data_IF_116249228013
#
_entry.id   IF_116249228013
#
_cell.length_a   1.000
_cell.length_b   1.000
_cell.length_c   1.000
_cell.angle_alpha   90.00
_cell.angle_beta   90.00
_cell.angle_gamma   90.00
#
_symmetry.space_group_name_H-M   'P 1'
#
loop_
_entity.id
_entity.type
_entity.pdbx_description
1 polymer ?
#
# COMPACT_ATOMS: atom_id res chain seq x y z
N UNK A 1 -15.54 -11.72 0.25
CA UNK A 1 -15.45 -10.12 0.38
C UNK A 1 -15.16 -9.88 1.79
N UNK A 2 -14.61 -8.92 2.46
CA UNK A 2 -14.41 -8.72 3.99
C UNK A 2 -15.84 -8.30 4.78
N UNK A 3 -15.80 -9.35 5.95
CA UNK A 3 -16.76 -9.40 6.65
C UNK A 3 -16.72 -8.24 7.79
N UNK A 4 -17.71 -7.95 8.62
CA UNK A 4 -18.35 -6.54 9.30
C UNK A 4 -16.92 -6.81 9.92
N UNK A 5 -16.55 -7.91 10.89
CA UNK A 5 -16.10 -8.12 11.51
C UNK A 5 -14.16 -7.81 11.45
N UNK A 6 -14.19 -8.16 10.53
CA UNK A 6 -12.56 -7.68 9.64
C UNK A 6 -12.39 -6.52 10.01
N UNK A 7 -13.29 -5.78 9.09
CA UNK A 7 -13.02 -4.01 8.84
C UNK A 7 -13.26 -3.69 9.98
N UNK A 8 -14.13 -4.08 10.75
CA UNK A 8 -14.22 -3.23 12.74
C UNK A 8 -12.87 -3.64 13.36
N UNK A 9 -11.69 -4.76 12.42
CA UNK A 9 -10.56 -4.41 13.54
C UNK A 9 -9.85 -2.83 13.31
N UNK A 10 -9.91 -2.42 12.29
CA UNK A 10 -9.33 -1.22 11.84
C UNK A 10 -10.03 0.52 12.02
N UNK A 11 -11.64 0.04 11.06
CA UNK A 11 -12.46 0.86 11.08
C UNK A 11 -13.14 1.11 12.13
N UNK A 12 -13.62 2.32 12.32
CA UNK A 12 -14.93 2.41 14.06
C UNK A 12 -16.23 2.11 13.47
N UNK A 13 -17.05 1.83 14.18
CA UNK A 13 -18.30 1.10 14.09
C UNK A 13 -19.38 2.24 13.83
N UNK A 14 -19.25 3.47 13.98
CA UNK A 14 -19.61 4.80 13.18
C UNK A 14 -19.63 5.19 12.33
N UNK A 15 -18.38 5.13 11.67
CA UNK A 15 -17.70 4.75 9.96
C UNK A 15 -18.38 4.11 9.06
N UNK A 16 -18.20 2.51 9.75
CA UNK A 16 -18.76 1.52 9.02
C UNK A 16 -20.03 1.35 8.86
N UNK A 17 -21.19 2.07 9.63
CA UNK A 17 -22.47 2.36 10.06
C UNK A 17 -22.87 3.33 8.89
N UNK A 18 -22.06 4.77 8.41
CA UNK A 18 -22.27 5.64 7.93
C UNK A 18 -22.19 5.63 6.70
N UNK A 19 -20.86 4.40 6.19
CA UNK A 19 -20.80 3.66 4.96
C UNK A 19 -22.16 3.14 4.15
N UNK A 20 -22.43 2.01 5.35
CA UNK A 20 -22.93 0.95 5.01
C UNK A 20 -24.42 1.67 4.56
N UNK A 21 -25.16 2.55 5.78
CA UNK A 21 -26.40 3.27 4.93
C UNK A 21 -26.08 4.35 4.36
N UNK A 22 -25.37 4.83 3.50
CA UNK A 22 -24.78 5.68 2.88
C UNK A 22 -25.45 7.33 3.50
N UNK A 23 -24.93 7.26 4.53
CA UNK A 23 -25.46 8.62 5.23
C UNK A 23 -23.73 9.50 5.58
N UNK A 24 -22.95 9.54 5.38
CA UNK A 24 -21.93 10.13 5.18
C UNK A 24 -21.64 11.52 4.52
N UNK A 25 -21.54 12.19 5.43
CA UNK A 25 -21.73 13.84 4.87
C UNK A 25 -21.48 14.29 3.87
N UNK A 26 -21.96 15.19 3.00
CA UNK A 26 -21.36 15.90 1.96
C UNK A 26 -20.17 16.11 1.45
N UNK A 27 -19.50 16.64 3.14
CA UNK A 27 -17.85 17.14 3.05
C UNK A 27 -17.15 15.75 3.69
N UNK A 28 -17.47 14.76 3.69
CA UNK A 28 -16.41 13.50 4.15
C UNK A 28 -16.62 12.84 2.22
N UNK A 29 -17.64 13.06 1.88
CA UNK A 29 -17.85 12.22 0.31
C UNK A 29 -16.63 13.06 -0.71
N UNK A 30 -16.77 14.03 -0.30
CA UNK A 30 -16.08 15.32 -1.11
C UNK A 30 -14.58 14.66 -0.64
N UNK A 31 -14.44 14.60 0.34
CA UNK A 31 -12.77 14.21 0.91
C UNK A 31 -12.54 13.38 0.39
N UNK A 32 -13.13 12.01 0.44
CA UNK A 32 -12.98 10.53 0.05
C UNK A 32 -12.99 11.00 -2.00
N UNK A 33 -13.53 12.00 -2.80
CA UNK A 33 -13.24 12.10 -3.83
C UNK A 33 -14.29 11.12 -4.95
N UNK A 34 -15.12 10.34 -4.48
CA UNK A 34 -15.92 9.25 -5.33
C UNK A 34 -17.54 9.40 -4.56
N UNK A 35 -18.27 9.00 -5.95
CA UNK A 35 -19.89 9.33 -5.85
C UNK A 35 -20.20 7.91 -4.68
N UNK A 36 -20.47 8.55 -3.49
CA UNK A 36 -21.24 7.19 -2.76
C UNK A 36 -22.14 6.27 -3.13
N UNK A 37 -22.08 5.20 -3.51
CA UNK A 37 -23.20 3.99 -3.68
C UNK A 37 -22.69 2.75 -2.90
N UNK A 38 -24.09 2.00 -3.10
CA UNK A 38 -23.85 0.51 -2.62
C UNK A 38 -22.87 -0.54 -3.11
N UNK A 39 -22.69 -0.11 -4.05
CA UNK A 39 -21.84 -0.81 -5.47
C UNK A 39 -20.51 -0.65 -4.74
N UNK A 40 -20.36 0.72 -4.86
CA UNK A 40 -18.90 1.30 -4.45
C UNK A 40 -18.53 0.44 -3.01
N UNK A 41 -19.18 0.51 -2.18
CA UNK A 41 -19.11 0.08 -1.01
C UNK A 41 -18.90 -1.31 -0.81
N UNK A 42 -19.82 -2.57 -1.54
CA UNK A 42 -19.53 -3.75 -1.93
C UNK A 42 -18.25 -4.33 -2.46
N UNK A 43 -18.03 -3.21 -3.75
CA UNK A 43 -16.70 -3.37 -4.19
C UNK A 43 -15.54 -3.24 -3.11
N UNK A 44 -15.74 -1.85 -2.50
CA UNK A 44 -14.21 -1.86 -1.19
C UNK A 44 -13.99 -3.06 0.12
N UNK A 45 -15.32 -3.73 -0.09
CA UNK A 45 -15.21 -5.01 0.81
C UNK A 45 -14.78 -6.05 0.04
N UNK A 46 -14.68 -5.87 -1.55
CA UNK A 46 -14.11 -7.02 -1.81
C UNK A 46 -12.79 -6.84 -1.97
N UNK A 47 -12.20 -5.28 -2.42
CA UNK A 47 -10.67 -5.28 -2.21
C UNK A 47 -10.44 -5.00 -0.96
N UNK A 48 -10.81 -5.76 0.23
CA UNK A 48 -10.27 -5.86 1.36
C UNK A 48 -10.10 -7.13 1.58
N UNK A 49 -11.62 -8.33 1.27
CA UNK A 49 -11.59 -9.33 1.25
C UNK A 49 -10.27 -10.05 0.68
N UNK A 50 -9.77 -9.39 -0.80
CA UNK A 50 -8.80 -9.77 -1.37
C UNK A 50 -7.71 -9.80 -1.08
N UNK A 51 -7.00 -8.83 -0.43
CA UNK A 51 -5.78 -8.52 0.43
C UNK A 51 -5.77 -9.15 1.59
N UNK A 52 -7.11 -9.83 2.42
CA UNK A 52 -6.81 -10.61 3.51
C UNK A 52 -6.63 -12.04 2.67
N UNK A 53 -7.27 -12.56 1.60
CA UNK A 53 -6.90 -13.75 1.03
C UNK A 53 -5.39 -14.16 0.10
N UNK A 54 -5.04 -12.94 -0.38
CA UNK A 54 -3.44 -12.58 -1.02
C UNK A 54 -2.65 -12.78 0.54
N UNK A 55 -3.10 -12.54 1.28
CA UNK A 55 -2.00 -12.78 2.57
C UNK A 55 -2.09 -13.83 3.00
N UNK A 56 -3.06 -14.63 3.33
CA UNK A 56 -3.06 -16.47 3.20
C UNK A 56 -2.47 -16.83 2.27
N UNK A 57 -2.64 -16.62 1.07
CA UNK A 57 -1.94 -17.54 0.05
C UNK A 57 -0.39 -16.97 -0.10
N UNK A 58 0.13 -15.82 0.74
CA UNK A 58 1.12 -15.35 0.07
C UNK A 58 2.43 -16.44 1.71
N UNK A 59 1.76 -16.49 2.85
CA UNK A 59 2.06 -17.08 3.73
C UNK A 59 2.26 -19.05 3.44
N UNK A 60 1.90 -19.38 2.50
CA UNK A 60 2.07 -20.91 1.72
C UNK A 60 2.87 -20.48 0.79
N UNK A 61 2.75 -19.51 -0.18
CA UNK A 61 3.23 -19.39 -1.69
C UNK A 61 4.42 -18.84 -1.60
N UNK A 62 4.94 -17.81 -0.67
CA UNK A 62 6.14 -17.39 -0.67
C UNK A 62 5.47 -15.77 -0.55
N UNK A 63 4.76 -15.98 -1.84
CA UNK A 63 4.39 -14.44 -2.86
C UNK A 63 2.89 -14.05 -2.75
N UNK A 64 1.90 -13.17 -2.74
CA UNK A 64 1.02 -13.12 -3.73
C UNK A 64 0.57 -11.66 -4.40
N UNK A 65 -0.03 -11.28 -5.09
CA UNK A 65 -0.44 -9.98 -6.01
C UNK A 65 -1.80 -9.59 -5.98
N UNK A 66 -2.71 -8.51 -5.22
CA UNK A 66 -3.28 -7.49 -5.39
C UNK A 66 -3.46 -7.06 -6.52
N UNK A 67 -4.33 -7.34 -7.28
CA UNK A 67 -5.08 -6.30 -8.25
C UNK A 67 -5.52 -5.11 -8.35
N UNK A 68 -6.44 -5.38 -7.08
CA UNK A 68 -7.25 -4.04 -6.27
C UNK A 68 -7.07 -3.27 -5.49
N UNK A 69 -6.06 -3.96 -4.54
CA UNK A 69 -5.85 -3.37 -3.21
C UNK A 69 -4.42 -2.14 -2.88
N UNK A 70 -3.77 -1.48 -2.13
CA UNK A 70 -3.17 -0.18 -2.30
C UNK A 70 -3.85 0.60 -1.76
N UNK A 71 -5.23 0.75 -0.44
CA UNK A 71 -6.22 1.81 -0.55
C UNK A 71 -5.60 2.58 1.01
N UNK A 72 -4.14 3.27 0.63
CA UNK A 72 -3.66 3.81 1.87
C UNK A 72 -4.10 4.97 2.63
N UNK A 73 -4.80 5.51 2.20
CA UNK A 73 -5.42 6.72 2.44
C UNK A 73 -5.96 7.05 3.33
N UNK A 74 -7.11 5.78 3.74
CA UNK A 74 -8.40 5.61 4.47
C UNK A 74 -7.97 5.82 6.23
N UNK A 75 -8.38 6.24 7.07
CA UNK A 75 -8.55 6.35 8.08
C UNK A 75 -9.25 5.48 9.37
N UNK A 76 -9.15 5.68 10.41
CA UNK A 76 -10.13 4.56 11.21
C UNK A 76 -11.73 5.29 11.04
N UNK A 77 -12.10 6.78 11.08
CA UNK A 77 -13.46 7.04 10.97
C UNK A 77 -13.38 8.00 9.47
N UNK A 78 -12.72 7.61 8.89
CA UNK A 78 -13.08 8.69 7.96
C UNK A 78 -12.33 8.40 6.37
N UNK A 79 -12.44 8.12 4.97
CA UNK A 79 -11.78 8.18 4.28
C UNK A 79 -11.29 9.32 3.44
N UNK A 80 -10.58 9.20 2.60
CA UNK A 80 -9.47 10.60 1.83
C UNK A 80 -9.08 9.72 0.54
N UNK A 81 -8.81 10.67 -0.35
CA UNK A 81 -8.05 10.36 -1.69
C UNK A 81 -8.11 9.02 -2.46
N UNK A 82 -9.28 8.67 -2.60
CA UNK A 82 -9.65 7.83 -3.05
C UNK A 82 -10.13 6.39 -2.40
N UNK A 83 -9.49 6.34 -1.54
CA UNK A 83 -9.24 5.54 -1.04
C UNK A 83 -10.85 5.66 0.79
N UNK A 84 -11.31 3.92 0.52
CA UNK A 84 -12.33 4.27 1.72
C UNK A 84 -12.43 3.38 2.51
N UNK A 85 -12.08 2.39 2.32
CA UNK A 85 -11.12 1.15 3.90
C UNK A 85 -9.81 0.89 3.19
N UNK A 86 -9.33 0.59 4.60
CA UNK A 86 -7.86 0.60 4.12
C UNK A 86 -7.28 -1.06 4.21
N UNK A 87 -7.12 -1.35 3.67
CA UNK A 87 -7.42 -2.90 2.81
C UNK A 87 -5.94 -3.43 3.00
N UNK A 88 -5.21 -3.17 3.47
CA UNK A 88 -3.57 -3.46 4.25
C UNK A 88 -3.77 -3.26 5.38
N UNK A 89 -4.17 -2.46 5.72
CA UNK A 89 -4.25 -2.25 7.41
C UNK A 89 -5.48 -3.09 8.35
N UNK A 90 -6.84 -4.14 7.44
CA UNK A 90 -6.88 -4.53 7.88
C UNK A 90 -6.83 -5.99 7.87
N UNK A 91 -6.15 -6.31 6.42
CA UNK A 91 -5.71 -7.28 6.16
C UNK A 91 -4.48 -7.64 7.06
N UNK A 92 -3.65 -6.42 7.70
CA UNK A 92 -2.15 -6.59 8.80
C UNK A 92 -3.02 -7.01 10.47
N UNK A 93 -4.32 -6.31 10.65
CA UNK A 93 -4.81 -6.74 11.85
C UNK A 93 -5.45 -7.81 11.75
N UNK A 94 -5.81 -8.59 10.69
CA UNK A 94 -6.93 -10.36 10.80
C UNK A 94 -5.70 -11.05 11.13
N UNK A 95 -4.01 -10.81 10.29
CA UNK A 95 -3.10 -11.86 10.22
C UNK A 95 -2.22 -11.22 11.96
N UNK A 96 -2.30 -10.60 12.09
CA UNK A 96 -2.22 -10.39 13.77
C UNK A 96 -2.97 -10.91 14.88
N UNK A 97 -4.16 -11.09 15.01
CA UNK A 97 -5.55 -11.44 15.80
C UNK A 97 -5.48 -13.23 15.05
N UNK A 98 -5.06 -13.49 14.50
CA UNK A 98 -5.60 -14.93 14.11
C UNK A 98 -3.79 -15.62 14.39
N UNK A 99 -3.04 -14.69 14.68
CA UNK A 99 -1.76 -15.68 14.97
C UNK A 99 -0.97 -15.89 13.57
N UNK A 100 -1.40 -15.85 12.35
CA UNK A 100 -0.66 -15.97 10.95
C UNK A 100 0.58 -15.08 11.20
N UNK A 101 0.55 -13.81 11.34
CA UNK A 101 1.80 -13.36 11.48
C UNK A 101 2.11 -12.57 12.83
N UNK A 102 3.60 -11.99 13.40
CA UNK A 102 3.42 -11.44 14.55
C UNK A 102 4.31 -9.64 14.40
N UNK A 103 4.89 -9.97 13.09
CA UNK A 103 5.43 -8.57 12.85
C UNK A 103 5.62 -8.07 11.42
N UNK A 104 5.19 -7.59 11.50
CA UNK A 104 4.42 -7.36 9.81
C UNK A 104 5.00 -5.86 9.53
N UNK A 105 5.93 -5.93 8.27
CA UNK A 105 6.63 -4.62 7.71
C UNK A 105 5.31 -4.42 6.72
N UNK A 106 4.82 -2.67 6.56
CA UNK A 106 3.92 -1.99 5.44
C UNK A 106 5.47 -1.64 4.45
N UNK A 107 5.51 -1.61 3.56
CA UNK A 107 6.84 -0.89 3.07
C UNK A 107 5.88 -0.19 1.56
N UNK A 108 5.56 1.28 1.72
CA UNK A 108 4.65 1.99 0.84
C UNK A 108 6.06 2.69 0.38
N UNK A 109 5.43 2.28 -1.32
CA UNK A 109 6.62 2.67 -2.07
C UNK A 109 5.64 3.84 -3.24
N UNK A 110 4.13 4.27 -2.94
CA UNK A 110 3.69 4.60 -3.74
C UNK A 110 4.19 6.35 -3.85
N UNK A 111 3.65 7.26 -4.81
CA UNK A 111 4.39 8.61 -4.38
C UNK A 111 4.06 9.80 -3.36
N UNK A 112 2.42 9.55 -2.61
CA UNK A 112 1.88 10.11 -1.87
C UNK A 112 2.42 8.51 -0.95
N UNK A 113 2.23 9.94 0.67
CA UNK A 113 2.50 9.16 1.71
C UNK A 113 1.38 8.60 2.31
N UNK A 114 1.41 7.03 2.71
CA UNK A 114 0.58 6.21 3.04
C UNK A 114 -0.36 6.83 4.37
N UNK A 115 -0.86 8.03 4.91
CA UNK A 115 -1.20 8.72 5.94
C UNK A 115 -1.98 7.54 6.74
N UNK A 116 -3.15 7.02 6.26
CA UNK A 116 -3.70 6.23 6.71
C UNK A 116 -3.27 4.88 7.54
N UNK A 117 -1.98 4.25 6.44
CA UNK A 117 -1.08 3.25 6.63
C UNK A 117 -0.54 3.97 8.58
N UNK A 118 0.01 5.02 8.39
CA UNK A 118 0.85 5.71 9.02
C UNK A 118 0.22 5.88 10.36
N UNK A 119 -1.23 6.54 10.28
CA UNK A 119 -2.41 6.63 11.53
C UNK A 119 -2.75 5.23 12.24
N UNK A 120 -3.22 4.49 11.27
CA UNK A 120 -4.36 3.45 11.83
C UNK A 120 -3.05 2.43 12.85
N UNK A 121 -1.34 2.36 12.03
CA UNK A 121 -0.65 1.70 12.94
C UNK A 121 0.25 2.06 14.01
N UNK A 122 0.42 3.60 13.84
CA UNK A 122 1.04 4.41 15.31
C UNK A 122 1.50 3.90 16.44
N UNK A 123 0.08 3.25 17.12
CA UNK A 123 0.19 2.58 18.41
C UNK A 123 0.43 1.04 18.53
N UNK A 124 0.24 0.27 17.03
CA UNK A 124 0.94 -0.99 17.04
C UNK A 124 1.98 -1.40 17.02
N UNK A 125 2.94 -2.09 17.93
CA UNK A 125 4.55 -1.79 17.95
C UNK A 125 4.74 -3.11 17.13
N UNK A 126 3.85 -4.74 16.85
CA UNK A 126 3.96 -5.26 15.54
C UNK A 126 4.01 -5.01 14.59
N UNK A 127 3.43 -3.51 14.27
CA UNK A 127 3.66 -3.30 12.75
C UNK A 127 4.46 -2.13 12.27
N UNK A 128 5.74 -2.18 11.19
CA UNK A 128 6.22 -1.14 10.74
C UNK A 128 6.07 -0.59 9.69
N UNK A 129 5.46 0.38 9.79
CA UNK A 129 5.18 1.53 8.45
C UNK A 129 6.73 1.85 8.08
N UNK A 130 6.98 1.82 6.58
CA UNK A 130 8.35 2.57 6.28
C UNK A 130 7.48 2.99 4.86
N UNK A 131 7.66 4.33 4.95
CA UNK A 131 7.10 5.11 3.31
C UNK A 131 8.38 6.13 2.74
N UNK A 132 8.54 5.75 1.49
CA UNK A 132 9.50 6.85 0.33
C UNK A 132 8.04 7.43 -0.46
N UNK A 133 8.19 8.63 -0.10
CA UNK A 133 6.51 9.97 -0.83
C UNK A 133 7.92 11.06 -1.34
N UNK A 134 6.88 11.50 -2.24
CA UNK A 134 6.92 12.69 -2.37
C UNK A 134 6.78 13.87 -1.34
N UNK A 135 8.23 14.58 -0.96
CA UNK A 135 7.87 15.42 0.07
C UNK A 135 7.05 16.55 -0.02
N UNK A 136 6.90 17.02 -1.09
CA UNK A 136 5.21 17.97 -1.28
C UNK A 136 4.37 17.48 -2.36
N UNK A 137 4.20 16.36 -2.32
CA UNK A 137 3.22 15.77 -3.00
C UNK A 137 2.03 15.65 -1.70
N UNK A 138 0.55 15.18 -1.95
CA UNK A 138 -0.08 14.99 -1.35
C UNK A 138 -0.05 14.11 -0.64
N UNK A 139 -0.68 13.58 0.87
CA UNK A 139 -1.40 14.69 1.78
C UNK A 139 -0.28 15.75 2.15
N UNK A 140 -0.95 16.84 2.26
CA UNK A 140 -0.20 18.14 2.79
C UNK A 140 0.25 17.85 4.43
N UNK A 141 -0.95 17.17 5.02
CA UNK A 141 -0.78 16.66 6.19
C UNK A 141 -0.02 15.15 6.20
N UNK A 142 1.09 14.93 6.83
CA UNK A 142 1.66 13.56 6.89
C UNK A 142 1.74 13.25 8.36
N UNK A 143 0.76 12.72 8.98
CA UNK A 143 1.57 12.02 10.15
C UNK A 143 2.41 10.95 10.18
N UNK A 144 2.73 11.13 11.52
CA UNK A 144 4.48 10.32 11.25
C UNK A 144 4.09 8.87 10.99
N UNK A 145 4.94 7.98 10.26
CA UNK A 145 5.17 6.52 10.36
C UNK A 145 6.28 6.28 11.15
N UNK A 146 6.84 4.88 11.21
CA UNK A 146 7.87 4.49 12.17
C UNK A 146 9.25 5.07 11.49
N UNK A 147 9.36 4.81 9.76
CA UNK A 147 10.32 5.76 8.98
C UNK A 147 9.77 6.39 7.85
N UNK A 148 9.80 7.60 7.78
CA UNK A 148 9.66 8.53 6.46
C UNK A 148 10.40 9.10 5.79
N UNK A 149 10.44 8.90 4.73
CA UNK A 149 11.63 9.19 3.28
C UNK A 149 11.30 10.10 2.12
N UNK A 150 11.46 11.65 2.48
CA UNK A 150 10.90 12.49 1.68
C UNK A 150 11.74 12.96 0.86
N UNK A 151 11.07 12.47 -0.37
CA UNK A 151 11.88 12.45 -1.74
C UNK A 151 11.75 14.16 -2.19
N UNK A 152 12.60 14.61 -2.50
CA UNK A 152 12.31 16.15 -3.33
C UNK A 152 11.85 15.94 -5.08
N UNK A 153 11.21 16.95 -4.90
CA UNK A 153 11.07 16.73 -6.32
C UNK A 153 12.04 16.59 -7.53
N UNK A 154 11.45 15.97 -8.36
CA UNK A 154 12.47 15.18 -9.86
C UNK A 154 13.21 14.39 -9.47
N UNK A 155 13.30 13.88 -8.01
CA UNK A 155 13.85 12.39 -7.82
C UNK A 155 13.92 11.62 -8.66
N UNK A 156 15.41 10.90 -9.35
CA UNK A 156 15.61 10.24 -10.28
C UNK A 156 15.69 8.93 -9.98
N UNK A 157 15.83 7.97 -10.84
CA UNK A 157 16.42 6.71 -10.31
C UNK A 157 17.34 6.42 -9.61
N UNK A 158 18.43 6.86 -9.90
CA UNK A 158 20.22 6.86 -8.85
C UNK A 158 19.72 7.07 -7.27
N UNK A 159 18.88 8.46 -7.19
CA UNK A 159 18.66 8.40 -5.60
C UNK A 159 17.58 7.99 -5.37
N UNK A 160 16.86 7.26 -5.96
CA UNK A 160 15.79 6.91 -5.23
C UNK A 160 16.15 5.43 -5.04
N UNK A 161 16.62 5.07 -6.05
CA UNK A 161 17.17 3.64 -5.48
C UNK A 161 18.46 3.43 -4.73
N UNK A 162 19.06 4.41 -4.43
CA UNK A 162 20.61 4.32 -3.50
C UNK A 162 19.35 4.55 -1.82
N UNK A 163 18.52 5.38 -1.87
CA UNK A 163 17.82 5.46 -0.38
C UNK A 163 17.05 4.24 -0.34
N UNK A 164 16.51 3.74 -1.39
CA UNK A 164 15.78 2.13 -0.72
C UNK A 164 16.88 1.33 -0.20
N UNK A 165 17.83 1.17 -1.16
CA UNK A 165 19.19 0.10 -0.95
C UNK A 165 19.54 0.73 0.63
N UNK A 166 19.68 1.46 0.96
CA UNK A 166 19.85 2.18 2.44
C UNK A 166 19.65 1.43 3.19
N UNK A 167 17.94 2.31 3.26
CA UNK A 167 17.09 1.96 4.17
C UNK A 167 16.38 0.57 4.83
N UNK A 168 16.17 0.08 3.54
CA UNK A 168 15.13 -1.11 3.28
C UNK A 168 15.81 -2.60 4.44
N UNK A 169 17.81 -2.79 3.58
CA UNK A 169 17.74 -3.50 4.77
C UNK A 169 17.62 -3.29 6.02
N UNK A 170 18.45 -2.12 7.06
CA UNK A 170 17.96 -1.84 7.99
C UNK A 170 16.97 -2.23 8.72
N UNK A 171 16.06 -1.68 7.69
CA UNK A 171 14.40 -1.87 8.56
C UNK A 171 14.30 -3.33 8.96
N UNK A 172 14.76 -4.55 7.72
CA UNK A 172 14.43 -5.35 7.86
C UNK A 172 14.79 -6.15 8.85
N UNK A 173 16.37 -5.83 8.91
CA UNK A 173 17.85 -6.21 10.18
C UNK A 173 17.15 -6.18 11.74
N UNK A 174 16.44 -4.64 11.56
CA UNK A 174 16.68 -4.31 13.07
C UNK A 174 15.07 -4.37 13.54
N UNK A 175 13.93 -4.66 12.16
CA UNK A 175 12.64 -4.53 12.77
C UNK A 175 12.62 -6.27 13.01
N UNK A 176 13.12 -6.79 11.81
CA UNK A 176 13.08 -8.52 11.71
C UNK A 176 11.24 -9.02 11.16
N UNK A 177 10.96 -8.39 10.64
CA UNK A 177 9.55 -8.47 10.27
C UNK A 177 9.16 -10.02 9.81
N UNK A 178 8.02 -10.76 9.95
CA UNK A 178 7.50 -12.09 9.63
C UNK A 178 6.87 -12.10 8.57
N UNK A 179 6.31 -10.88 7.90
CA UNK A 179 5.65 -10.52 6.83
C UNK A 179 5.32 -9.16 6.42
N UNK A 180 5.40 -8.94 4.78
CA UNK A 180 5.77 -7.51 3.70
C UNK A 180 4.27 -7.49 3.45
N UNK A 181 3.30 -6.28 3.40
CA UNK A 181 2.85 -5.63 2.25
C UNK A 181 4.08 -4.85 1.89
N UNK A 182 3.92 -4.80 0.89
CA UNK A 182 4.41 -4.01 -0.48
C UNK A 182 3.75 -3.45 -1.63
N UNK A 183 3.42 -2.48 -1.13
CA UNK A 183 2.37 -0.91 -2.58
C UNK A 183 3.68 -0.52 -3.00
N UNK A 184 3.43 -1.05 -4.55
CA UNK A 184 3.98 -0.87 -5.63
C UNK A 184 3.90 0.53 -6.67
N UNK A 185 2.77 1.09 -5.96
CA UNK A 185 2.96 2.35 -6.88
C UNK A 185 3.40 2.69 -7.72
N UNK A 186 2.45 3.14 -8.99
CA UNK A 186 3.31 3.66 -9.87
C UNK A 186 3.77 4.73 -10.69
N UNK A 187 2.65 6.01 -9.93
CA UNK A 187 2.45 7.20 -9.77
C UNK A 187 3.86 7.90 -9.14
N UNK A 188 5.23 7.00 -9.11
CA UNK A 188 6.08 7.20 -9.35
C UNK A 188 7.35 7.93 -10.34
N UNK A 189 6.53 7.22 -11.23
CA UNK A 189 6.72 7.17 -12.59
C UNK A 189 6.63 8.76 -13.32
N UNK A 190 8.18 9.26 -14.09
CA UNK A 190 7.98 10.78 -14.60
C UNK A 190 6.64 10.96 -15.60
N UNK A 191 5.88 10.41 -15.85
CA UNK A 191 5.05 10.42 -17.17
C UNK A 191 3.44 10.65 -16.14
N UNK A 192 4.04 10.76 -15.09
CA UNK A 192 2.49 10.71 -13.96
C UNK A 192 2.43 11.73 -13.74
N UNK A 193 0.47 12.22 -13.48
CA UNK A 193 0.00 13.35 -13.00
C UNK A 193 -0.16 14.01 -12.14
N UNK A 194 0.22 13.26 -10.99
CA UNK A 194 -0.28 13.42 -9.49
C UNK A 194 0.96 13.35 -8.74
N UNK A 195 1.94 12.70 -9.10
CA UNK A 195 3.45 12.57 -8.65
C UNK A 195 4.45 14.20 -9.39
N UNK A 196 5.28 13.89 -8.42
CA UNK A 196 6.49 15.31 -8.71
C UNK A 196 8.06 14.16 -8.68
N UNK A 197 8.10 12.80 -9.06
CA UNK A 197 9.31 12.04 -9.05
C UNK A 197 9.58 11.66 -10.92
N UNK A 198 10.43 11.57 -10.65
CA UNK A 198 11.31 11.21 -12.08
C UNK A 198 11.55 9.77 -12.50
N UNK A 199 11.12 8.40 -11.73
CA UNK A 199 11.64 7.39 -12.17
C UNK A 199 11.21 7.31 -13.89
N UNK A 200 12.12 6.59 -14.34
CA UNK A 200 12.15 6.02 -15.48
C UNK A 200 11.26 4.54 -15.73
N UNK A 201 10.68 4.24 -16.46
CA UNK A 201 10.50 2.79 -16.71
C UNK A 201 11.62 1.64 -15.95
N UNK A 202 12.56 2.07 -16.71
CA UNK A 202 13.79 1.33 -15.99
C UNK A 202 13.81 0.84 -14.65
N UNK A 203 14.06 2.56 -14.01
CA UNK A 203 14.26 2.84 -12.34
C UNK A 203 13.10 2.01 -11.75
N UNK A 204 11.70 1.77 -11.91
CA UNK A 204 10.64 1.64 -11.60
C UNK A 204 11.23 -0.21 -11.72
N UNK A 205 11.55 -0.64 -12.53
CA UNK A 205 11.97 -2.51 -12.96
C UNK A 205 12.78 -2.57 -11.99
N UNK A 206 13.74 -1.56 -11.95
CA UNK A 206 15.09 -2.16 -10.98
C UNK A 206 14.37 -1.73 -9.56
N UNK A 207 13.46 -0.73 -8.98
CA UNK A 207 13.01 -0.83 -7.79
C UNK A 207 12.25 -2.47 -7.27
N UNK A 208 11.49 -2.69 -8.42
CA UNK A 208 10.41 -3.92 -8.40
C UNK A 208 11.38 -5.49 -7.88
N UNK A 209 12.45 -5.59 -8.87
CA UNK A 209 13.32 -6.33 -9.22
C UNK A 209 14.20 -6.42 -7.26
N UNK A 210 14.79 -5.02 -6.82
CA UNK A 210 15.72 -5.14 -5.93
C UNK A 210 14.56 -5.48 -4.63
N UNK A 211 12.87 -4.63 -4.55
CA UNK A 211 12.57 -5.16 -3.33
C UNK A 211 12.59 -6.68 -3.03
N UNK A 212 11.41 -7.17 -4.49
CA UNK A 212 11.26 -8.38 -4.36
C UNK A 212 12.24 -9.48 -4.13
N UNK A 213 13.56 -9.60 -4.91
CA UNK A 213 14.54 -10.22 -4.65
C UNK A 213 14.88 -10.01 -3.35
N UNK A 214 14.91 -8.95 -2.71
CA UNK A 214 15.47 -8.90 -1.50
C UNK A 214 14.50 -8.98 -0.28
N UNK A 215 13.23 -9.33 -0.43
CA UNK A 215 12.60 -9.89 0.19
C UNK A 215 12.49 -11.84 -0.42
N UNK A 216 12.77 -12.26 -1.17
CA UNK A 216 12.48 -13.23 -2.06
C UNK A 216 13.93 -14.15 -0.69
N UNK A 217 14.96 -13.38 -1.11
CA UNK A 217 15.89 -14.29 -0.59
C UNK A 217 16.01 -14.49 1.40
N UNK A 218 15.52 -13.41 1.78
CA UNK A 218 15.05 -13.19 3.26
C UNK A 218 13.64 -14.53 3.82
N UNK A 219 13.26 -14.82 2.36
CA UNK A 219 12.10 -15.77 2.36
C UNK A 219 10.57 -15.40 3.19
N UNK A 220 10.81 -14.18 3.07
CA UNK A 220 9.52 -13.45 3.71
C UNK A 220 8.10 -13.45 3.01
N UNK A 221 6.81 -14.35 3.35
CA UNK A 221 5.77 -13.81 2.92
C UNK A 221 5.32 -12.46 2.34
N UNK A 222 4.83 -12.14 1.19
CA UNK A 222 4.62 -10.72 0.63
C UNK A 222 3.39 -10.76 -0.34
N UNK A 223 2.53 -10.16 0.23
CA UNK A 223 1.76 -9.61 -0.50
C UNK A 223 2.43 -7.81 -1.54
N UNK A 224 1.70 -8.17 -2.69
CA UNK A 224 2.06 -6.87 -3.11
C UNK A 224 0.88 -6.35 -3.69
N UNK A 225 0.38 -4.91 -3.35
CA UNK A 225 -0.52 -4.00 -4.27
C UNK A 225 -0.31 -3.11 -4.87
N UNK A 226 -0.88 -2.57 -5.71
CA UNK A 226 -0.91 -2.33 -7.04
C UNK A 226 -0.82 -0.74 -6.20
N UNK A 227 -1.63 -0.31 -5.79
CA UNK A 227 -1.60 1.29 -5.73
C UNK A 227 -1.58 2.59 -6.25
N UNK A 228 -1.40 3.65 -6.67
CA UNK A 228 -1.52 5.14 -7.44
C UNK A 228 -1.13 4.62 -8.57
N UNK A 229 -1.51 5.16 -9.51
CA UNK A 229 -0.72 5.57 -11.11
C UNK A 229 -2.22 6.17 -12.10
N UNK A 230 -1.30 7.22 -12.52
CA UNK A 230 -2.57 8.45 -13.06
C UNK A 230 -1.44 8.77 -14.60
N UNK A 231 -0.87 8.16 -15.03
CA UNK A 231 -0.38 8.67 -16.38
C UNK A 231 -1.31 9.27 -17.82
N UNK A 232 -1.34 9.70 -18.53
CA UNK A 232 -2.32 9.89 -19.22
C UNK A 232 -2.22 9.15 -20.11
N UNK A 233 -1.29 8.05 -20.20
CA UNK A 233 -1.63 6.96 -21.37
C UNK A 233 -1.52 5.89 -20.54
N UNK A 234 -2.66 5.12 -20.65
CA UNK A 234 -3.21 3.95 -19.74
C UNK A 234 -2.14 2.60 -20.00
N UNK A 235 -1.15 2.75 -21.39
CA UNK A 235 -0.55 1.41 -21.77
C UNK A 235 1.06 1.78 -20.63
N UNK A 236 1.17 2.55 -20.57
CA UNK A 236 2.29 3.78 -18.96
C UNK A 236 1.95 2.95 -18.01
N UNK A 237 0.71 3.20 -17.42
CA UNK A 237 -0.40 2.09 -16.23
C UNK A 237 -0.11 0.91 -16.35
N UNK A 238 -0.25 0.46 -17.30
CA UNK A 238 -0.23 -1.05 -17.61
C UNK A 238 0.60 -1.92 -17.16
N UNK A 239 1.95 -1.32 -17.84
CA UNK A 239 3.08 -1.66 -18.01
C UNK A 239 3.72 -1.33 -17.15
N UNK A 240 3.74 -0.37 -16.34
CA UNK A 240 4.56 0.09 -15.03
C UNK A 240 3.54 -0.98 -13.19
N UNK A 241 2.44 -1.10 -13.59
CA UNK A 241 1.94 -2.20 -12.92
C UNK A 241 2.26 -3.81 -13.12
N UNK A 242 2.68 -4.18 -14.56
CA UNK A 242 3.23 -5.12 -15.20
C UNK A 242 4.44 -5.82 -15.02
N UNK A 243 5.16 -4.82 -14.34
CA UNK A 243 6.49 -4.95 -14.11
C UNK A 243 6.77 -5.82 -13.01
N UNK A 244 6.40 -5.63 -11.86
CA UNK A 244 5.59 -6.50 -10.60
C UNK A 244 5.76 -7.81 -10.83
N UNK A 245 4.61 -8.22 -11.64
CA UNK A 245 4.05 -9.36 -11.91
C UNK A 245 5.64 -10.19 -12.85
N UNK A 246 6.29 -9.68 -13.85
CA UNK A 246 6.86 -10.22 -14.76
C UNK A 246 8.34 -10.51 -13.96
N UNK A 247 8.67 -9.48 -12.73
CA UNK A 247 9.80 -9.79 -11.84
C UNK A 247 9.27 -10.91 -10.96
N UNK A 248 7.86 -11.12 -10.51
CA UNK A 248 8.19 -11.92 -9.85
C UNK A 248 7.85 -13.71 -10.56
N UNK A 249 7.09 -13.68 -11.72
CA UNK A 249 7.33 -14.05 -12.11
C UNK A 249 9.01 -15.23 -12.56
N UNK A 250 9.57 -14.62 -12.87
CA UNK A 250 10.86 -14.61 -13.00
C UNK A 250 11.83 -15.22 -11.91
N UNK A 251 11.24 -15.17 -10.57
CA UNK A 251 11.81 -15.32 -9.42
C UNK A 251 11.41 -16.74 -8.86
N UNK A 252 9.92 -16.75 -9.06
CA UNK A 252 9.05 -17.83 -8.15
C UNK A 252 8.83 -19.01 -9.03
N UNK A 253 8.81 -19.16 -10.35
CA UNK A 253 8.21 -19.76 -11.09
C UNK A 253 9.27 -20.07 -12.25
N UNK A 254 10.63 -20.35 -11.79
CA UNK A 254 11.30 -21.25 -12.16
C UNK A 254 11.11 -22.54 -13.02
#
# INVERSE_FOLDING_TARGET
MASVNEILTTHTADYWHALDNLTLSPKDCRKIGLPMSKELIDRERLVVGATIECAKFALNDGISLSTSGGTHHAFADSGEGFCILNDICVASNVLLKEGLAKRILILDLDVHQGNGNASLMANNANVFVMSMHGEKNYPYHKPRSNLDINLPDGTGDDDYLSLLKYHLPKVLDDFNPDFVFYQAGVDVLADDRLGRINLTMNGLYERERYVIETLFNRRLPTVVTMGGGYAPDIDVIVQGHSVVFGVVKALFLK
#
